data_IF_303521741294
#
_entry.id   IF_303521741294
#
_cell.length_a   1.000
_cell.length_b   1.000
_cell.length_c   1.000
_cell.angle_alpha   90.00
_cell.angle_beta   90.00
_cell.angle_gamma   90.00
#
_symmetry.space_group_name_H-M   'P 1'
#
loop_
_entity.id
_entity.type
_entity.pdbx_description
1 polymer ?
#
# COMPACT_ATOMS: atom_id res chain seq x y z
N UNK A 1 0.56 -2.07 -9.57
CA UNK A 1 1.35 -1.28 -9.04
C UNK A 1 2.38 -0.76 -9.99
N UNK A 2 3.03 -1.43 -11.01
CA UNK A 2 3.91 -0.22 -11.95
C UNK A 2 3.09 0.67 -12.79
N UNK A 3 1.86 -0.08 -13.57
CA UNK A 3 1.35 0.78 -14.34
C UNK A 3 0.69 2.01 -14.06
N UNK A 4 0.63 2.56 -12.31
CA UNK A 4 0.02 3.42 -11.57
C UNK A 4 1.02 4.09 -11.72
N UNK A 5 2.22 3.62 -11.44
CA UNK A 5 3.70 4.36 -11.39
C UNK A 5 3.56 5.43 -12.41
N UNK A 6 3.99 4.54 -13.58
CA UNK A 6 4.29 5.07 -14.97
C UNK A 6 2.94 6.25 -15.42
N UNK A 7 1.92 5.70 -15.29
CA UNK A 7 0.61 6.79 -15.34
C UNK A 7 0.78 7.82 -14.89
N UNK A 8 0.96 7.81 -13.40
CA UNK A 8 0.78 9.14 -12.86
C UNK A 8 2.25 8.82 -11.48
N UNK A 9 3.48 9.72 -12.36
CA UNK A 9 4.78 9.49 -11.22
C UNK A 9 4.61 10.07 -9.87
N UNK A 10 3.48 10.96 -9.83
CA UNK A 10 3.46 11.28 -8.33
C UNK A 10 2.27 10.85 -7.44
N UNK A 11 1.99 9.34 -7.75
CA UNK A 11 1.38 8.32 -7.65
C UNK A 11 1.82 7.81 -6.09
N UNK A 12 1.32 8.08 -5.17
CA UNK A 12 1.45 6.40 -3.93
C UNK A 12 1.27 5.75 -3.60
N UNK A 13 2.04 4.97 -3.64
CA UNK A 13 1.60 3.32 -3.83
C UNK A 13 1.77 2.51 -1.93
N UNK A 14 0.67 2.69 -1.73
CA UNK A 14 0.52 1.99 0.05
C UNK A 14 -0.01 0.38 -0.67
N UNK A 15 1.04 -0.59 0.33
CA UNK A 15 0.52 -1.82 0.48
C UNK A 15 -0.09 -2.13 1.41
N UNK A 16 -1.35 -2.75 1.53
CA UNK A 16 -1.85 -3.14 2.63
C UNK A 16 -2.22 -4.47 2.91
N UNK A 17 -1.40 -4.90 4.00
CA UNK A 17 -0.79 -6.42 4.35
C UNK A 17 -1.59 -6.66 5.34
N UNK A 18 -1.81 -8.22 5.84
CA UNK A 18 -2.32 -8.79 6.61
C UNK A 18 -0.72 -8.60 7.75
N UNK A 19 -0.59 -9.09 9.07
CA UNK A 19 0.35 -9.29 9.99
C UNK A 19 1.06 -10.39 9.44
N UNK A 20 0.76 -11.59 9.41
CA UNK A 20 1.32 -13.01 9.24
C UNK A 20 0.65 -13.44 8.04
N UNK A 21 1.55 -14.70 7.26
CA UNK A 21 0.77 -15.02 6.46
C UNK A 21 -0.29 -15.95 6.64
N UNK A 22 0.23 -16.56 8.04
CA UNK A 22 -1.00 -17.70 8.24
C UNK A 22 -2.64 -16.99 8.80
N UNK A 23 -2.70 -15.52 9.13
CA UNK A 23 -3.33 -14.49 8.80
C UNK A 23 -4.40 -14.54 7.12
N UNK A 24 -3.56 -14.12 6.22
CA UNK A 24 -4.16 -13.99 5.30
C UNK A 24 -4.70 -15.49 5.07
N UNK A 25 -3.40 -16.36 5.15
CA UNK A 25 -4.58 -17.45 4.80
C UNK A 25 -5.78 -17.79 5.47
N UNK A 26 -5.95 -17.86 6.36
CA UNK A 26 -7.09 -17.37 7.24
C UNK A 26 -8.33 -17.09 6.50
N UNK A 27 -8.02 -15.80 6.31
CA UNK A 27 -8.74 -14.91 5.68
C UNK A 27 -9.51 -15.05 4.51
N UNK A 28 -8.88 -15.61 3.80
CA UNK A 28 -8.95 -16.78 2.18
C UNK A 28 -10.11 -17.37 2.48
N UNK A 29 -9.80 -18.47 3.15
CA UNK A 29 -10.22 -19.67 3.83
C UNK A 29 -11.56 -19.24 4.52
N UNK A 30 -12.13 -18.09 5.65
CA UNK A 30 -12.65 -17.95 6.28
C UNK A 30 -14.32 -18.09 5.36
N UNK A 31 -14.66 -17.87 4.40
CA UNK A 31 -15.98 -18.12 4.10
C UNK A 31 -16.33 -19.39 3.63
N UNK A 32 -15.55 -20.46 3.68
CA UNK A 32 -15.84 -21.96 3.68
C UNK A 32 -16.68 -22.47 2.15
N UNK A 33 -16.58 -21.16 1.20
CA UNK A 33 -17.33 -21.57 0.20
C UNK A 33 -16.54 -21.75 -1.38
N UNK A 34 -15.22 -22.24 -1.16
CA UNK A 34 -14.38 -22.16 -2.62
C UNK A 34 -13.63 -23.35 -2.08
N UNK A 35 -13.75 -24.18 -3.42
CA UNK A 35 -12.61 -24.97 -3.90
C UNK A 35 -11.02 -25.00 -2.87
N UNK A 36 -10.36 -26.12 -2.69
CA UNK A 36 -9.14 -26.04 -2.32
C UNK A 36 -7.95 -25.48 -3.68
N UNK A 37 -8.81 -25.58 -4.77
CA UNK A 37 -7.71 -25.37 -6.14
C UNK A 37 -7.72 -23.50 -5.88
N UNK A 38 -9.02 -23.22 -5.73
CA UNK A 38 -9.00 -21.92 -6.26
C UNK A 38 -8.36 -20.91 -4.42
N UNK A 39 -8.21 -21.64 -3.70
CA UNK A 39 -7.52 -20.97 -2.36
C UNK A 39 -5.98 -21.40 -2.91
N UNK A 40 -5.76 -22.21 -3.25
CA UNK A 40 -4.43 -22.08 -3.50
C UNK A 40 -3.75 -21.81 -4.74
N UNK A 41 -4.98 -20.92 -5.53
CA UNK A 41 -4.27 -19.81 -6.73
C UNK A 41 -4.63 -18.70 -5.91
N UNK A 42 -5.49 -18.39 -5.36
CA UNK A 42 -4.99 -16.89 -4.31
C UNK A 42 -3.81 -16.66 -3.82
N UNK A 43 -3.51 -17.83 -2.97
CA UNK A 43 -2.07 -17.97 -2.19
C UNK A 43 -1.12 -17.75 -3.11
N UNK A 44 -0.87 -18.48 -3.96
CA UNK A 44 -0.13 -17.91 -4.74
C UNK A 44 0.21 -16.62 -5.36
N UNK A 45 -0.81 -16.20 -5.59
CA UNK A 45 -0.73 -14.80 -6.27
C UNK A 45 -0.57 -13.65 -5.18
N UNK A 46 -0.97 -14.36 -3.73
CA UNK A 46 -0.76 -13.28 -2.64
C UNK A 46 0.97 -13.68 -2.43
N UNK A 47 1.40 -14.62 -2.46
CA UNK A 47 2.77 -14.90 -2.30
C UNK A 47 3.78 -13.62 -3.60
N UNK A 48 3.15 -13.77 -4.64
CA UNK A 48 3.70 -13.13 -5.82
C UNK A 48 3.78 -11.40 -5.66
N UNK A 49 2.34 -11.06 -4.98
CA UNK A 49 2.23 -9.82 -4.86
C UNK A 49 3.13 -9.07 -3.61
N UNK A 50 3.34 -10.11 -2.34
CA UNK A 50 4.11 -10.10 -1.39
C UNK A 50 5.85 -9.70 -1.82
N UNK A 51 6.06 -10.76 -2.64
CA UNK A 51 7.42 -10.22 -3.00
C UNK A 51 7.79 -9.29 -4.24
N UNK A 52 6.56 -8.73 -4.78
CA UNK A 52 6.49 -7.01 -5.39
C UNK A 52 6.73 -5.99 -4.56
N UNK A 53 7.18 -5.96 -2.99
CA UNK A 53 7.01 -5.31 -2.13
C UNK A 53 7.48 -4.01 -2.53
N UNK A 54 8.61 -3.92 -3.11
CA UNK A 54 9.38 -2.92 -3.51
C UNK A 54 9.32 -1.99 -4.07
N UNK A 55 8.17 -2.67 -5.17
CA UNK A 55 7.11 -1.46 -5.88
C UNK A 55 6.58 -0.36 -5.11
N UNK A 56 6.08 -0.93 -4.18
CA UNK A 56 5.42 0.32 -3.11
C UNK A 56 5.57 1.03 -2.37
N UNK A 57 5.92 2.27 -2.33
CA UNK A 57 6.19 3.27 -1.52
C UNK A 57 5.75 3.31 0.10
N UNK A 58 4.98 2.55 0.35
CA UNK A 58 4.72 2.14 1.88
C UNK A 58 4.09 1.03 1.94
N UNK A 59 4.18 0.39 2.94
CA UNK A 59 3.64 -0.99 3.79
C UNK A 59 2.91 -0.35 5.42
N UNK A 60 1.85 -1.07 4.80
CA UNK A 60 0.76 -0.55 6.43
C UNK A 60 0.60 -1.95 6.52
N UNK A 61 0.77 -2.15 7.98
CA UNK A 61 0.51 -3.68 8.27
C UNK A 61 -0.92 -4.12 8.83
N UNK A 62 -2.01 -4.30 8.52
CA UNK A 62 -3.41 -4.40 8.82
C UNK A 62 -3.81 -5.65 9.97
N UNK A 63 -3.00 -5.43 11.30
CA UNK A 63 -3.27 -6.19 12.18
C UNK A 63 -4.44 -5.78 12.86
N UNK A 64 -4.74 -4.45 13.20
CA UNK A 64 -5.81 -3.76 13.78
C UNK A 64 -6.13 -2.53 13.19
N UNK A 65 -7.58 -2.52 13.15
CA UNK A 65 -8.13 -1.42 11.91
C UNK A 65 -7.79 -0.48 12.21
N UNK A 66 -7.86 0.14 13.29
CA UNK A 66 -7.61 1.76 13.75
C UNK A 66 -6.07 1.88 13.66
N UNK A 67 -4.93 0.95 14.09
CA UNK A 67 -3.83 1.29 13.94
C UNK A 67 -3.51 1.51 12.04
N UNK A 68 -3.97 0.88 11.42
CA UNK A 68 -4.27 0.79 9.49
C UNK A 68 -4.84 1.85 9.08
N UNK A 69 -5.46 2.85 9.51
CA UNK A 69 -6.18 3.80 9.05
C UNK A 69 -5.43 4.81 9.63
N UNK A 70 -4.62 4.92 11.20
CA UNK A 70 -3.89 5.61 11.63
C UNK A 70 -2.75 6.01 10.71
N UNK A 71 -1.72 4.70 10.30
CA UNK A 71 -0.78 4.83 9.58
C UNK A 71 -0.93 5.56 8.22
N UNK A 72 -1.80 5.20 7.54
CA UNK A 72 -2.22 5.42 6.03
C UNK A 72 -2.45 7.15 6.58
N UNK A 73 -3.23 7.40 7.72
CA UNK A 73 -3.61 9.27 7.68
C UNK A 73 -2.10 10.17 8.02
N UNK A 74 -1.23 9.17 8.58
CA UNK A 74 0.55 9.67 9.02
C UNK A 74 1.04 9.57 7.34
N UNK A 75 0.95 8.75 6.61
CA UNK A 75 1.62 8.76 5.71
C UNK A 75 1.09 10.21 4.82
N UNK A 76 -0.47 10.45 4.55
CA UNK A 76 -1.02 11.60 3.61
C UNK A 76 -0.73 12.15 4.34
N UNK A 77 -0.49 13.04 5.63
CA UNK A 77 0.26 13.94 5.86
C UNK A 77 1.58 14.37 5.88
N UNK A 78 2.28 13.42 6.05
CA UNK A 78 3.98 13.25 5.66
C UNK A 78 4.29 13.85 4.19
N UNK A 79 3.42 12.98 3.46
CA UNK A 79 3.52 13.33 1.57
C UNK A 79 3.35 14.69 1.44
N UNK A 80 2.71 15.37 2.32
CA UNK A 80 1.72 16.90 2.10
C UNK A 80 2.67 17.75 2.63
N UNK A 81 3.94 17.31 3.08
CA UNK A 81 4.89 17.99 3.29
C UNK A 81 6.29 17.46 2.82
N UNK A 82 6.17 16.51 1.74
CA UNK A 82 7.19 16.93 0.59
C UNK A 82 7.84 18.22 -0.14
N UNK A 83 9.14 18.42 -0.39
CA UNK A 83 9.37 19.47 -0.74
C UNK A 83 9.05 19.94 -2.45
N UNK A 84 8.95 18.96 -3.01
CA UNK A 84 8.85 19.11 -4.49
C UNK A 84 7.05 20.19 -4.01
N UNK A 85 6.18 19.72 -3.44
CA UNK A 85 4.84 20.85 -3.30
C UNK A 85 5.15 22.06 -2.90
N UNK A 86 5.89 22.43 -2.37
CA UNK A 86 6.49 23.95 -1.98
C UNK A 86 7.32 24.63 -3.15
N UNK A 87 7.41 23.88 -4.79
CA UNK A 87 8.57 24.44 -5.43
C UNK A 87 7.85 25.91 -5.93
N UNK A 88 6.72 26.59 -6.15
CA UNK A 88 5.96 27.47 -6.38
C UNK A 88 5.96 28.29 -5.47
N UNK A 89 5.82 28.11 -3.95
CA UNK A 89 5.61 28.64 -3.08
C UNK A 89 7.07 29.26 -2.78
N UNK A 90 8.02 28.39 -2.83
CA UNK A 90 9.54 29.05 -2.41
C UNK A 90 10.23 29.91 -3.89
N UNK A 91 9.92 29.51 -5.10
CA UNK A 91 10.09 30.08 -6.25
C UNK A 91 9.66 31.78 -5.81
N UNK A 92 8.14 31.51 -5.85
CA UNK A 92 7.49 32.72 -5.78
C UNK A 92 8.60 33.96 -4.58
N UNK A 93 8.86 32.97 -3.46
CA UNK A 93 9.11 34.10 -2.55
C UNK A 93 10.77 34.52 -2.60
N UNK A 94 11.30 33.93 -3.65
CA UNK A 94 12.90 34.38 -4.50
C UNK A 94 12.78 34.84 -5.15
N UNK A 95 11.86 35.41 -6.00
CA UNK A 95 11.20 35.86 -6.75
C UNK A 95 11.28 37.50 -6.54
N UNK A 96 10.41 37.60 -5.10
CA UNK A 96 10.36 38.82 -4.58
C UNK A 96 11.17 39.86 -4.02
#
# INVERSE_FOLDING_TARGET
>A
AMQAKSAYPDAILIFIMPPTFEELQSRLIGRGTESNDVIEARLNRAREELLAFKEYDYIVINDNLEDAVTDIKQIVQAEKLRSYRYKSYIEQMLSN
#
